data_IF_953135163750
#
_entry.id   IF_953135163750
#
_cell.length_a   1.000
_cell.length_b   1.000
_cell.length_c   1.000
_cell.angle_alpha   90.00
_cell.angle_beta   90.00
_cell.angle_gamma   90.00
#
_symmetry.space_group_name_H-M   'P 1'
#
loop_
_entity.id
_entity.type
_entity.pdbx_description
1 polymer ?
#
# COMPACT_ATOMS: atom_id res chain seq x y z
N UNK A 1 -7.65 10.66 0.62
CA UNK A 1 -6.12 10.18 0.26
C UNK A 1 -6.09 11.12 -1.28
N UNK A 2 -7.02 11.62 -1.89
CA UNK A 2 -7.16 12.52 -2.96
C UNK A 2 -6.25 13.93 -2.89
N UNK A 3 -5.85 14.39 -1.75
CA UNK A 3 -4.98 15.31 -1.17
C UNK A 3 -3.67 15.17 -1.97
N UNK A 4 -3.01 14.67 -1.73
CA UNK A 4 -1.90 14.46 -1.66
C UNK A 4 -1.43 13.79 -3.19
N UNK A 5 -2.27 13.12 -4.06
CA UNK A 5 -1.93 13.32 -5.26
C UNK A 5 -2.06 14.33 -6.31
N UNK A 6 -3.05 15.44 -5.81
CA UNK A 6 -3.35 16.98 -6.16
C UNK A 6 -2.05 17.32 -5.48
N UNK A 7 -1.57 17.63 -4.71
CA UNK A 7 -0.49 18.08 -3.61
C UNK A 7 1.06 17.93 -4.67
N UNK A 8 0.73 16.71 -5.19
CA UNK A 8 2.37 16.43 -6.02
C UNK A 8 1.45 16.55 -7.31
N UNK A 9 0.65 16.70 -7.83
CA UNK A 9 0.00 17.71 -9.50
C UNK A 9 0.50 18.81 -9.13
N UNK A 10 0.32 19.36 -8.12
CA UNK A 10 0.61 20.85 -8.38
C UNK A 10 2.19 20.88 -7.90
N UNK A 11 2.91 20.75 -7.07
CA UNK A 11 4.10 20.62 -7.25
C UNK A 11 4.96 20.34 -8.16
N UNK A 12 4.36 19.03 -9.44
CA UNK A 12 5.15 18.95 -10.40
C UNK A 12 4.71 19.89 -11.51
N UNK A 13 3.52 20.76 -11.43
CA UNK A 13 3.06 21.85 -12.30
C UNK A 13 3.99 23.07 -12.11
N UNK A 14 4.27 23.39 -10.71
CA UNK A 14 4.79 24.70 -10.25
C UNK A 14 6.82 24.26 -11.04
N UNK A 15 6.78 23.05 -10.47
CA UNK A 15 8.22 22.00 -11.04
C UNK A 15 8.38 23.05 -12.76
N UNK A 16 7.77 22.27 -13.13
CA UNK A 16 7.50 22.30 -14.83
C UNK A 16 7.72 23.77 -15.45
N UNK A 17 6.74 24.74 -14.50
CA UNK A 17 7.05 26.19 -14.93
C UNK A 17 8.15 27.22 -14.39
N UNK A 18 8.90 26.44 -13.71
CA UNK A 18 10.22 27.34 -13.00
C UNK A 18 11.20 26.62 -13.86
N UNK A 19 11.28 25.70 -14.97
CA UNK A 19 12.20 25.55 -15.92
C UNK A 19 13.72 25.23 -15.16
N UNK A 20 13.91 24.77 -13.76
CA UNK A 20 14.95 24.09 -13.19
C UNK A 20 15.07 22.76 -13.83
N UNK A 21 16.46 22.45 -14.04
CA UNK A 21 16.58 21.32 -14.86
C UNK A 21 16.59 20.66 -13.68
N UNK A 22 16.91 20.41 -12.43
CA UNK A 22 16.99 19.52 -10.82
C UNK A 22 15.35 19.14 -11.00
N UNK A 23 14.41 20.32 -11.45
CA UNK A 23 13.02 20.03 -11.18
C UNK A 23 12.36 18.88 -11.64
N UNK A 24 12.25 18.37 -12.98
CA UNK A 24 12.10 17.27 -13.58
C UNK A 24 12.58 15.74 -12.84
N UNK A 25 14.01 15.67 -12.18
CA UNK A 25 14.53 14.46 -11.23
C UNK A 25 13.71 14.46 -10.34
N UNK A 26 12.93 15.35 -9.53
CA UNK A 26 12.38 15.71 -8.36
C UNK A 26 11.12 14.93 -8.63
N UNK A 27 10.47 15.46 -9.71
CA UNK A 27 9.16 14.94 -10.11
C UNK A 27 9.45 13.73 -10.76
N UNK A 28 9.71 12.89 -11.30
CA UNK A 28 10.34 11.79 -11.97
C UNK A 28 10.50 10.85 -10.66
N UNK A 29 11.18 10.75 -9.41
CA UNK A 29 11.80 10.55 -8.47
C UNK A 29 10.53 10.51 -7.47
N UNK A 30 9.57 11.49 -7.05
CA UNK A 30 8.44 11.48 -6.37
C UNK A 30 7.30 10.87 -7.00
N UNK A 31 6.92 10.88 -7.96
CA UNK A 31 6.26 10.35 -9.04
C UNK A 31 6.59 8.48 -9.23
N UNK A 32 7.80 8.38 -9.81
CA UNK A 32 8.36 6.95 -9.77
C UNK A 32 7.68 6.13 -8.17
N UNK A 33 8.25 6.95 -7.50
CA UNK A 33 8.02 6.23 -5.75
C UNK A 33 6.43 6.16 -5.50
N UNK A 34 5.57 7.13 -5.96
CA UNK A 34 4.72 7.18 -5.90
C UNK A 34 3.93 6.58 -6.45
N UNK A 35 3.96 6.01 -7.89
CA UNK A 35 3.32 5.27 -9.06
C UNK A 35 3.46 3.48 -8.50
N UNK A 36 5.30 3.23 -7.94
CA UNK A 36 5.64 2.10 -7.82
C UNK A 36 5.10 1.48 -6.30
N UNK A 37 5.13 2.31 -5.19
CA UNK A 37 4.36 2.43 -3.99
C UNK A 37 2.82 2.07 -4.31
N UNK A 38 2.24 2.75 -5.06
CA UNK A 38 0.97 2.11 -5.15
C UNK A 38 0.60 1.01 -6.41
N UNK A 39 1.43 0.46 -7.45
CA UNK A 39 1.11 -0.26 -7.87
C UNK A 39 1.98 -1.72 -6.84
N UNK A 40 2.98 -1.64 -6.22
CA UNK A 40 3.53 -2.52 -5.28
C UNK A 40 2.18 -2.54 -4.24
N UNK A 41 1.77 -1.55 -3.68
CA UNK A 41 0.53 -2.33 -2.56
C UNK A 41 -0.58 -2.58 -2.94
N UNK A 42 -0.93 -2.48 -4.48
CA UNK A 42 -2.67 -3.27 -5.31
C UNK A 42 -2.01 -4.30 -5.48
N UNK A 43 -0.79 -4.79 -5.66
CA UNK A 43 -0.65 -6.01 -6.13
C UNK A 43 -0.43 -6.66 -5.23
N UNK A 44 0.33 -6.62 -3.76
CA UNK A 44 1.05 -7.19 -2.73
C UNK A 44 -0.40 -7.41 -1.91
N UNK A 45 -1.48 -6.49 -1.72
CA UNK A 45 -2.76 -7.09 -1.20
C UNK A 45 -3.56 -7.77 -1.77
N UNK A 46 -3.56 -8.04 -3.28
CA UNK A 46 -4.22 -8.94 -3.87
C UNK A 46 -3.84 -10.31 -3.47
N UNK A 47 -2.62 -10.45 -3.65
CA UNK A 47 -2.05 -11.98 -3.26
C UNK A 47 -1.72 -12.04 -1.57
N UNK A 48 -2.50 -11.49 -0.46
CA UNK A 48 -2.43 -11.66 1.31
C UNK A 48 -3.44 -12.57 0.94
N UNK A 49 -3.24 -14.21 1.92
CA UNK A 49 -4.07 -15.16 1.99
C UNK A 49 -4.06 -14.95 3.43
N UNK A 50 -5.63 -14.57 4.06
CA UNK A 50 -5.86 -14.13 5.14
C UNK A 50 -6.33 -15.75 5.07
N UNK A 51 -5.97 -16.74 6.39
CA UNK A 51 -6.79 -18.04 7.30
C UNK A 51 -7.03 -17.79 8.17
N UNK A 52 -8.48 -17.79 8.44
CA UNK A 52 -9.28 -18.18 9.94
C UNK A 52 -9.20 -19.50 10.10
N UNK A 53 -9.03 -19.68 11.35
CA UNK A 53 -8.92 -21.29 11.83
C UNK A 53 -10.01 -21.25 13.58
N UNK A 54 -11.28 -21.33 13.20
CA UNK A 54 -11.99 -21.62 14.14
C UNK A 54 -12.31 -22.42 14.48
N UNK A 55 -12.93 -22.99 16.09
CA UNK A 55 -12.81 -24.34 16.61
C UNK A 55 -14.30 -24.97 15.82
N UNK A 56 -14.68 -25.59 15.16
CA UNK A 56 -16.12 -25.86 14.93
C UNK A 56 -17.51 -25.87 15.66
N UNK A 57 -16.93 -26.38 16.97
CA UNK A 57 -18.38 -25.94 17.89
C UNK A 57 -17.49 -25.60 19.14
N UNK A 58 -18.34 -24.54 19.57
CA UNK A 58 -18.80 -23.27 20.70
C UNK A 58 -19.36 -23.57 21.67
N UNK A 59 -19.73 -23.05 22.87
CA UNK A 59 -21.10 -23.07 23.68
C UNK A 59 -21.32 -21.35 23.67
N UNK A 60 -22.61 -21.28 23.86
CA UNK A 60 -23.05 -19.67 23.97
C UNK A 60 -22.33 -19.06 24.63
N UNK A 61 -21.81 -17.77 24.59
CA UNK A 61 -21.19 -17.00 25.69
C UNK A 61 -19.79 -17.96 25.78
N UNK A 62 -19.37 -18.35 25.49
CA UNK A 62 -17.82 -18.72 25.46
C UNK A 62 -17.06 -18.23 24.79
N UNK A 63 -15.64 -17.48 25.20
CA UNK A 63 -14.83 -17.37 24.61
C UNK A 63 -13.70 -18.38 23.51
N UNK A 64 -13.80 -18.73 22.30
CA UNK A 64 -13.44 -19.04 21.88
C UNK A 64 -12.01 -18.73 20.83
N UNK A 65 -10.71 -19.44 21.23
CA UNK A 65 -9.53 -18.92 20.89
C UNK A 65 -9.63 -19.08 19.60
N UNK A 66 -9.20 -17.98 18.59
CA UNK A 66 -9.54 -17.75 17.31
C UNK A 66 -8.08 -17.79 16.59
N UNK A 67 -7.37 -18.67 16.17
CA UNK A 67 -6.40 -18.55 14.77
C UNK A 67 -6.53 -17.72 13.74
N UNK A 68 -5.74 -17.08 13.45
CA UNK A 68 -5.91 -15.64 11.88
C UNK A 68 -4.49 -15.81 11.94
N UNK A 69 -3.90 -16.48 10.37
CA UNK A 69 -2.80 -16.58 9.92
C UNK A 69 -2.74 -15.44 8.48
N UNK A 70 -2.01 -15.03 8.66
CA UNK A 70 -1.79 -14.12 7.79
C UNK A 70 -0.24 -14.51 6.77
N UNK A 71 -0.71 -14.42 5.19
CA UNK A 71 0.46 -14.99 4.74
C UNK A 71 0.65 -14.61 3.36
N UNK A 72 1.73 -13.70 3.18
CA UNK A 72 2.15 -13.25 2.19
C UNK A 72 2.49 -13.58 0.83
N UNK A 73 1.87 -13.72 -0.07
CA UNK A 73 2.72 -14.37 -0.89
C UNK A 73 3.01 -13.83 -1.87
N UNK A 74 2.63 -12.35 -1.81
CA UNK A 74 3.48 -11.52 -3.07
C UNK A 74 4.68 -11.55 -3.16
N UNK A 75 4.99 -11.19 -4.46
CA UNK A 75 7.11 -11.10 -4.56
C UNK A 75 7.36 -9.98 -3.55
N UNK A 76 6.85 -8.90 -3.09
CA UNK A 76 7.45 -7.75 -2.99
C UNK A 76 6.78 -7.76 -0.93
N UNK A 77 7.62 -7.81 -0.30
CA UNK A 77 7.47 -7.48 1.17
C UNK A 77 6.34 -6.21 1.52
N UNK A 78 5.20 -7.12 2.33
CA UNK A 78 4.80 -5.68 3.27
C UNK A 78 4.74 -5.30 4.25
N UNK A 79 4.72 -3.93 4.45
CA UNK A 79 5.70 -2.94 5.70
C UNK A 79 5.31 -2.84 6.52
N UNK A 80 4.24 -4.80 7.10
CA UNK A 80 3.61 -4.56 8.21
C UNK A 80 3.07 -6.31 8.47
N UNK A 81 3.43 -7.04 7.76
CA UNK A 81 3.37 -7.81 7.83
C UNK A 81 4.37 -9.14 8.08
#
# INVERSE_FOLDING_TARGET
MNNLFWALLVLFLIAALVRMDWVYYLVYLVGGVWVFSHWWIRRSLGHLRVTRTIQPYAFTNEYVPVDVRIDNRAWLPLAWL
#
